data_IF_309745425749
#
_entry.id   IF_309745425749
#
_cell.length_a   1.000
_cell.length_b   1.000
_cell.length_c   1.000
_cell.angle_alpha   90.00
_cell.angle_beta   90.00
_cell.angle_gamma   90.00
#
_symmetry.space_group_name_H-M   'P 1'
#
loop_
_entity.id
_entity.type
_entity.pdbx_description
1 polymer ?
#
# COMPACT_ATOMS: atom_id res chain seq x y z
N UNK A 1 9.23 -32.11 22.59
CA UNK A 1 8.05 -31.22 22.23
C UNK A 1 8.60 -30.16 22.70
N UNK A 2 8.42 -28.99 21.54
CA UNK A 2 8.32 -27.24 22.86
C UNK A 2 7.79 -26.81 23.56
N UNK A 3 8.29 -26.85 25.04
CA UNK A 3 6.78 -26.74 25.78
C UNK A 3 5.85 -25.54 25.56
N UNK A 4 6.87 -24.37 24.75
CA UNK A 4 6.12 -23.04 24.70
C UNK A 4 4.89 -23.40 23.32
N UNK A 5 4.54 -24.24 23.20
CA UNK A 5 3.12 -24.83 22.33
C UNK A 5 2.99 -24.14 21.22
N UNK A 6 4.18 -23.38 20.55
CA UNK A 6 4.56 -22.41 19.51
C UNK A 6 4.68 -23.53 18.14
N UNK A 7 4.82 -23.50 16.82
CA UNK A 7 4.64 -24.26 15.34
C UNK A 7 4.78 -23.26 14.38
N UNK A 8 5.13 -24.04 13.40
CA UNK A 8 5.45 -23.50 12.18
C UNK A 8 5.81 -24.35 11.03
N UNK A 9 6.40 -23.81 9.42
CA UNK A 9 7.07 -24.19 8.81
C UNK A 9 7.70 -23.34 8.22
N UNK A 10 9.12 -23.28 8.27
CA UNK A 10 10.51 -22.72 7.75
C UNK A 10 10.42 -23.04 6.23
N UNK A 11 10.21 -22.08 5.11
CA UNK A 11 10.48 -22.99 3.88
C UNK A 11 11.97 -23.32 3.30
N UNK A 12 13.00 -23.48 4.34
CA UNK A 12 14.15 -23.45 4.27
C UNK A 12 15.14 -23.52 5.03
N UNK A 13 15.63 -24.52 5.47
CA UNK A 13 16.61 -24.90 6.60
C UNK A 13 18.13 -25.18 5.52
N UNK A 14 19.04 -24.37 5.93
CA UNK A 14 20.21 -24.49 5.29
C UNK A 14 21.44 -24.51 6.20
N UNK A 15 22.74 -25.58 5.94
CA UNK A 15 23.80 -25.76 6.63
C UNK A 15 24.41 -24.80 6.56
N UNK A 16 25.02 -24.40 7.72
CA UNK A 16 26.02 -23.03 7.99
C UNK A 16 27.40 -23.46 7.13
N UNK A 17 27.78 -25.11 6.84
CA UNK A 17 28.94 -25.14 5.89
C UNK A 17 28.37 -25.34 4.51
N UNK A 18 27.32 -24.67 4.34
CA UNK A 18 26.83 -24.92 2.79
C UNK A 18 26.16 -23.10 2.09
N UNK A 19 25.63 -22.94 3.32
CA UNK A 19 24.83 -21.63 3.05
C UNK A 19 25.50 -20.06 2.08
N UNK A 20 27.27 -20.01 2.61
CA UNK A 20 27.80 -19.25 1.39
C UNK A 20 28.14 -19.70 0.07
N UNK A 21 27.65 -20.91 -0.44
CA UNK A 21 27.75 -21.31 -1.82
C UNK A 21 26.29 -21.13 -2.70
N UNK A 22 25.25 -20.84 -1.75
CA UNK A 22 24.33 -20.61 -2.64
C UNK A 22 23.89 -19.02 -2.76
N UNK A 23 24.42 -18.35 -2.14
CA UNK A 23 24.63 -16.46 -2.46
C UNK A 23 25.64 -16.14 -2.56
N UNK A 24 25.61 -15.20 -3.75
CA UNK A 24 26.66 -14.26 -4.20
C UNK A 24 27.25 -13.22 -3.02
N UNK A 25 26.37 -12.58 -1.65
CA UNK A 25 27.21 -12.16 -0.60
C UNK A 25 26.95 -13.25 0.38
N UNK A 26 28.51 -13.31 0.94
CA UNK A 26 28.50 -14.26 2.18
C UNK A 26 27.83 -13.89 3.08
N UNK A 27 26.78 -14.70 3.46
CA UNK A 27 26.08 -14.75 4.53
C UNK A 27 26.31 -14.92 6.14
N UNK A 28 27.46 -16.05 6.20
CA UNK A 28 28.10 -16.29 7.49
C UNK A 28 29.35 -16.11 7.82
N UNK A 29 29.93 -15.43 8.23
CA UNK A 29 31.16 -16.05 9.05
C UNK A 29 32.35 -17.03 8.68
N UNK A 30 33.15 -17.37 8.48
CA UNK A 30 34.18 -18.31 8.21
C UNK A 30 34.20 -19.49 9.78
N UNK A 31 34.49 -18.83 10.91
CA UNK A 31 33.94 -19.26 12.23
C UNK A 31 32.50 -19.82 12.47
N UNK A 32 31.35 -19.04 12.34
CA UNK A 32 30.05 -19.87 12.28
C UNK A 32 29.56 -20.80 11.18
N UNK A 33 30.90 -20.83 10.21
CA UNK A 33 30.62 -21.88 9.00
C UNK A 33 30.69 -23.58 9.61
N UNK A 34 31.24 -23.59 10.38
CA UNK A 34 31.85 -24.61 11.44
C UNK A 34 31.13 -24.97 12.76
N UNK A 35 30.37 -24.18 13.34
CA UNK A 35 29.85 -23.94 14.83
C UNK A 35 29.11 -25.39 14.66
N UNK A 36 29.47 -26.65 15.59
CA UNK A 36 28.88 -27.73 15.35
C UNK A 36 27.61 -27.31 16.43
N UNK A 37 26.50 -28.01 16.15
CA UNK A 37 25.05 -28.25 16.97
C UNK A 37 25.31 -29.39 17.64
N UNK A 38 25.12 -29.30 18.90
CA UNK A 38 25.31 -30.31 19.85
C UNK A 38 24.47 -32.24 19.10
N UNK A 39 23.60 -31.48 18.52
CA UNK A 39 22.28 -32.61 18.39
C UNK A 39 22.55 -33.47 16.57
N UNK A 40 23.58 -32.71 15.85
CA UNK A 40 24.32 -32.85 14.86
C UNK A 40 25.71 -33.63 15.01
N UNK A 41 25.78 -34.27 13.59
CA UNK A 41 26.85 -35.39 14.02
C UNK A 41 27.92 -34.63 13.18
N UNK A 42 27.77 -33.88 12.09
CA UNK A 42 28.68 -32.51 11.64
C UNK A 42 29.25 -31.35 12.44
N UNK A 43 30.59 -30.75 11.81
CA UNK A 43 30.84 -29.58 12.39
C UNK A 43 30.23 -28.29 11.28
N UNK A 44 28.81 -28.37 11.57
CA UNK A 44 27.74 -26.99 11.18
C UNK A 44 26.63 -27.23 12.29
N UNK A 45 25.52 -26.57 11.37
CA UNK A 45 24.33 -26.38 12.50
C UNK A 45 23.38 -25.36 10.77
N UNK A 46 22.27 -26.16 11.45
CA UNK A 46 20.95 -25.35 10.39
C UNK A 46 20.49 -23.84 10.48
N UNK A 47 20.39 -22.97 9.91
CA UNK A 47 20.26 -21.43 9.48
C UNK A 47 18.95 -21.36 8.94
N UNK A 48 17.46 -20.87 9.61
CA UNK A 48 16.30 -20.67 8.90
C UNK A 48 16.42 -19.56 8.14
N UNK A 49 15.70 -20.07 6.67
CA UNK A 49 15.64 -18.69 6.00
C UNK A 49 14.36 -19.17 5.48
N UNK A 50 13.69 -17.67 4.93
CA UNK A 50 12.11 -17.49 4.76
C UNK A 50 11.39 -17.31 3.60
N UNK A 51 10.91 -17.45 2.70
CA UNK A 51 10.98 -17.14 1.59
C UNK A 51 9.50 -15.80 1.41
N UNK A 52 9.90 -14.75 1.07
CA UNK A 52 9.20 -14.07 0.42
C UNK A 52 9.02 -13.03 -0.60
N UNK A 53 8.24 -13.02 -1.45
CA UNK A 53 8.10 -12.93 -2.81
C UNK A 53 7.77 -11.29 -2.72
N UNK A 54 8.68 -10.27 -2.15
CA UNK A 54 8.59 -8.92 -2.07
C UNK A 54 9.79 -8.54 -2.41
N UNK A 55 10.16 -6.75 -2.11
CA UNK A 55 11.55 -6.23 -2.53
C UNK A 55 11.73 -5.60 -1.03
N UNK A 56 12.65 -6.30 -0.62
CA UNK A 56 13.32 -5.85 0.82
C UNK A 56 13.53 -5.24 1.15
N UNK A 57 13.35 -3.42 1.75
CA UNK A 57 14.05 -2.49 1.92
C UNK A 57 15.60 -3.45 3.25
N UNK A 58 16.70 -2.73 3.31
CA UNK A 58 17.90 -2.89 3.52
C UNK A 58 17.99 -1.40 4.27
N UNK A 59 18.63 -1.60 5.48
CA UNK A 59 19.00 -0.38 6.30
C UNK A 59 20.23 0.28 5.70
N UNK A 60 20.81 1.54 6.21
CA UNK A 60 21.93 1.73 5.72
C UNK A 60 23.31 0.95 5.27
N UNK A 61 23.43 0.03 6.70
CA UNK A 61 24.47 -0.87 6.71
C UNK A 61 24.50 -1.87 5.64
N UNK A 62 23.06 -1.94 4.97
CA UNK A 62 23.26 -2.67 4.11
C UNK A 62 22.93 -4.68 4.45
N UNK A 63 22.68 -4.12 5.60
CA UNK A 63 22.36 -5.72 6.08
C UNK A 63 20.99 -6.31 6.73
N UNK A 64 20.58 -5.51 8.38
CA UNK A 64 19.30 -5.60 8.61
C UNK A 64 18.52 -5.42 7.52
N UNK A 65 17.21 -5.61 7.94
CA UNK A 65 15.91 -5.19 7.10
C UNK A 65 15.22 -4.22 7.71
N UNK A 66 14.67 -3.09 7.16
CA UNK A 66 13.89 -2.19 7.71
C UNK A 66 12.88 -2.91 8.33
N UNK A 67 12.23 -1.78 9.22
CA UNK A 67 11.22 -2.25 9.93
C UNK A 67 9.40 -1.56 9.17
N UNK A 68 9.82 -2.32 7.52
CA UNK A 68 8.17 -1.51 6.31
C UNK A 68 7.43 -2.92 6.45
N UNK A 69 6.40 -2.27 6.19
CA UNK A 69 5.42 -3.27 5.63
C UNK A 69 4.81 -4.40 6.61
N UNK A 70 4.83 -5.68 6.15
CA UNK A 70 4.89 -6.90 7.13
C UNK A 70 6.03 -7.67 8.01
N UNK A 71 7.38 -6.97 7.43
CA UNK A 71 8.97 -7.40 8.24
C UNK A 71 8.54 -6.95 9.61
N UNK A 72 8.38 -6.39 10.47
CA UNK A 72 7.99 -6.79 12.09
C UNK A 72 7.44 -8.12 12.21
N UNK A 73 6.56 -8.43 11.62
CA UNK A 73 5.61 -9.78 11.79
C UNK A 73 6.23 -10.45 11.09
N UNK A 74 7.28 -10.75 10.32
CA UNK A 74 7.92 -11.87 9.78
C UNK A 74 9.54 -12.11 10.14
N UNK A 75 9.41 -10.82 11.08
CA UNK A 75 10.47 -11.24 12.25
C UNK A 75 10.43 -11.40 13.64
N UNK A 76 9.02 -11.89 14.25
CA UNK A 76 8.30 -12.44 15.10
C UNK A 76 8.06 -14.16 14.31
N UNK A 77 7.91 -14.35 13.10
CA UNK A 77 7.58 -15.33 12.36
C UNK A 77 9.10 -16.40 12.61
N UNK A 78 9.98 -15.94 12.08
CA UNK A 78 11.64 -16.41 12.17
C UNK A 78 11.62 -16.80 13.55
N UNK A 79 11.45 -15.58 14.49
CA UNK A 79 12.13 -15.88 16.12
C UNK A 79 11.10 -17.39 16.50
N UNK A 80 9.98 -17.32 16.08
CA UNK A 80 9.28 -19.02 16.94
C UNK A 80 10.04 -20.14 15.65
N UNK A 81 10.90 -19.76 14.77
CA UNK A 81 11.34 -21.27 13.94
C UNK A 81 12.79 -21.55 14.48
N UNK A 82 13.18 -20.05 14.96
CA UNK A 82 14.69 -19.94 14.95
C UNK A 82 14.87 -20.89 16.11
N UNK A 83 13.89 -20.81 17.04
CA UNK A 83 13.48 -21.45 18.34
C UNK A 83 13.38 -22.69 18.24
N UNK A 84 12.79 -23.14 17.80
CA UNK A 84 12.30 -24.55 17.84
C UNK A 84 13.25 -25.03 17.02
N UNK A 85 14.27 -24.36 15.71
CA UNK A 85 14.92 -25.13 15.24
C UNK A 85 16.77 -25.21 16.48
N UNK A 86 16.81 -24.34 17.30
CA UNK A 86 17.54 -24.44 18.94
C UNK A 86 17.08 -25.63 18.79
N UNK A 87 15.94 -25.83 19.36
CA UNK A 87 15.39 -26.97 20.42
C UNK A 87 15.77 -27.85 19.86
N UNK A 88 15.50 -28.09 18.53
CA UNK A 88 15.58 -29.39 17.70
C UNK A 88 17.06 -29.88 17.65
N UNK A 89 18.32 -28.93 16.99
CA UNK A 89 19.47 -29.22 16.69
C UNK A 89 20.72 -29.22 18.23
N UNK A 90 19.92 -28.43 19.30
CA UNK A 90 20.98 -28.05 20.61
C UNK A 90 21.75 -26.69 20.67
N UNK A 91 21.46 -26.25 19.27
CA UNK A 91 21.91 -25.09 19.42
C UNK A 91 21.12 -23.61 18.50
N UNK A 92 20.98 -22.55 19.17
CA UNK A 92 19.92 -21.92 18.48
C UNK A 92 20.63 -20.37 18.07
N UNK A 93 20.64 -20.26 16.34
CA UNK A 93 21.90 -19.28 16.14
C UNK A 93 21.02 -17.98 16.38
N UNK A 94 22.01 -16.97 16.46
CA UNK A 94 21.58 -15.16 16.56
C UNK A 94 20.62 -14.93 15.54
N UNK A 95 21.10 -15.11 14.33
CA UNK A 95 20.24 -15.18 13.31
C UNK A 95 19.84 -16.19 12.25
N UNK A 96 17.78 -15.14 12.02
CA UNK A 96 17.56 -15.62 10.71
C UNK A 96 17.31 -14.89 9.73
N UNK A 97 17.18 -15.91 8.71
CA UNK A 97 17.26 -14.64 6.91
C UNK A 97 16.17 -14.82 6.37
N UNK A 98 16.03 -13.49 5.52
CA UNK A 98 14.87 -13.54 4.24
C UNK A 98 15.41 -13.81 3.12
N UNK A 99 14.87 -13.90 2.35
CA UNK A 99 15.28 -14.68 1.02
C UNK A 99 13.87 -13.70 0.17
N UNK A 100 14.41 -12.47 -0.47
CA UNK A 100 13.31 -11.97 -0.87
C UNK A 100 13.49 -12.02 -2.72
N UNK A 101 12.40 -11.64 -3.36
CA UNK A 101 12.54 -11.88 -4.95
C UNK A 101 13.70 -10.30 -5.89
N UNK A 102 13.47 -9.62 -4.51
CA UNK A 102 14.01 -8.30 -4.80
C UNK A 102 14.76 -7.54 -3.88
N UNK A 103 16.09 -6.34 -3.77
CA UNK A 103 16.30 -5.85 -2.39
C UNK A 103 16.88 -4.58 -2.76
N UNK A 104 16.85 -3.44 -1.73
CA UNK A 104 17.35 -2.16 -2.24
C UNK A 104 18.03 -1.53 -1.16
N UNK A 105 19.24 -1.20 -1.09
CA UNK A 105 19.78 -0.29 0.32
C UNK A 105 19.20 1.13 -0.26
N UNK A 106 18.69 1.26 1.14
CA UNK A 106 18.06 2.91 1.43
C UNK A 106 19.36 3.54 1.89
N UNK A 107 19.95 4.18 1.30
CA UNK A 107 21.43 4.96 1.49
C UNK A 107 21.23 5.99 0.76
N UNK A 108 21.19 7.54 1.56
CA UNK A 108 21.51 8.62 0.76
C UNK A 108 22.63 9.03 -0.57
N UNK A 109 23.96 8.11 0.33
CA UNK A 109 25.22 8.19 -0.15
C UNK A 109 25.42 7.18 -1.29
N UNK A 110 25.05 5.81 -1.31
CA UNK A 110 25.32 4.92 -2.12
C UNK A 110 24.53 4.22 -2.19
N UNK A 111 22.59 4.32 -2.82
CA UNK A 111 21.64 3.52 -3.09
C UNK A 111 22.05 1.99 -4.15
N UNK A 112 21.44 1.17 -3.58
CA UNK A 112 22.39 -0.01 -4.39
C UNK A 112 20.73 -0.62 -4.40
N UNK A 113 20.19 -1.55 -5.57
CA UNK A 113 19.46 -2.63 -5.71
C UNK A 113 19.94 -3.45 -6.68
N UNK A 114 19.14 -5.00 -6.07
CA UNK A 114 19.12 -5.83 -6.67
C UNK A 114 18.09 -6.61 -7.03
N UNK A 115 17.76 -7.44 -8.10
CA UNK A 115 16.46 -8.38 -8.80
C UNK A 115 16.74 -9.75 -8.96
N UNK A 116 18.19 -10.44 -8.07
CA UNK A 116 17.74 -11.81 -8.27
C UNK A 116 17.72 -12.06 -6.48
N UNK A 117 16.87 -13.18 -6.25
CA UNK A 117 17.24 -13.80 -5.17
C UNK A 117 18.27 -14.37 -4.39
N UNK A 118 18.77 -14.65 -5.34
CA UNK A 118 20.39 -15.52 -5.12
C UNK A 118 21.81 -14.10 -4.52
N UNK A 119 21.45 -12.97 -4.74
CA UNK A 119 22.32 -11.54 -4.56
C UNK A 119 22.60 -11.74 -3.42
N UNK A 120 21.93 -12.27 -2.24
CA UNK A 120 22.20 -11.74 -0.45
C UNK A 120 20.86 -12.35 0.01
N UNK A 121 20.97 -12.79 1.01
CA UNK A 121 19.47 -12.70 2.13
C UNK A 121 19.20 -11.27 3.23
N UNK A 122 18.48 -10.86 3.59
CA UNK A 122 17.85 -9.77 4.57
C UNK A 122 18.45 -10.46 5.98
N UNK A 123 19.17 -9.63 6.97
CA UNK A 123 19.47 -10.03 8.04
C UNK A 123 18.37 -10.39 9.22
N UNK A 124 17.94 -11.18 9.99
CA UNK A 124 17.27 -10.60 11.41
C UNK A 124 18.36 -10.87 12.91
N UNK A 125 18.49 -10.01 12.96
CA UNK A 125 20.08 -10.23 13.91
C UNK A 125 18.80 -10.07 15.68
N UNK A 126 18.89 -11.28 16.01
CA UNK A 126 18.22 -11.71 17.33
C UNK A 126 19.41 -10.87 18.46
N UNK A 127 20.09 -11.10 18.03
CA UNK A 127 21.70 -10.68 19.24
C UNK A 127 21.70 -9.27 19.61
N UNK A 128 21.16 -9.00 18.98
CA UNK A 128 21.66 -6.96 18.72
C UNK A 128 20.18 -6.16 17.94
N UNK A 129 20.55 -5.89 16.66
CA UNK A 129 19.56 -4.43 16.25
C UNK A 129 17.81 -5.37 16.61
N UNK A 130 17.66 -6.70 16.10
CA UNK A 130 16.32 -6.71 15.69
C UNK A 130 15.72 -8.05 17.45
N UNK A 131 16.95 -7.77 18.22
CA UNK A 131 16.66 -8.37 19.61
C UNK A 131 15.20 -8.00 20.03
N UNK A 132 14.44 -6.17 20.39
CA UNK A 132 13.32 -6.25 20.55
C UNK A 132 12.05 -7.41 20.01
N UNK A 133 12.41 -7.84 19.04
CA UNK A 133 11.21 -8.49 18.21
C UNK A 133 11.18 -10.10 19.05
N UNK A 134 12.15 -10.67 19.57
CA UNK A 134 11.83 -11.93 20.92
C UNK A 134 10.65 -11.51 21.93
N UNK A 135 10.50 -10.06 22.26
CA UNK A 135 9.90 -9.92 23.54
C UNK A 135 8.57 -9.47 22.47
N UNK A 136 8.60 -8.75 21.74
CA UNK A 136 7.28 -8.89 21.07
C UNK A 136 6.36 -9.52 20.68
N UNK A 137 7.47 -10.99 19.90
CA UNK A 137 6.69 -12.31 19.51
C UNK A 137 6.00 -12.93 20.68
N UNK A 138 6.95 -13.11 22.20
CA UNK A 138 6.62 -13.65 23.16
C UNK A 138 4.90 -12.60 23.27
N UNK A 139 4.88 -11.42 23.83
CA UNK A 139 3.60 -10.71 23.89
C UNK A 139 2.64 -10.97 22.97
N UNK A 140 3.18 -11.48 21.36
CA UNK A 140 2.12 -11.93 20.33
C UNK A 140 1.41 -12.72 20.63
N UNK A 141 1.86 -14.22 21.21
CA UNK A 141 1.40 -15.26 21.26
C UNK A 141 0.66 -15.66 22.39
N UNK A 142 1.08 -14.61 23.78
CA UNK A 142 -0.02 -14.34 24.58
C UNK A 142 -1.42 -13.46 23.88
N UNK A 143 -1.16 -12.69 23.92
CA UNK A 143 -2.84 -12.08 23.05
C UNK A 143 -3.23 -13.33 21.89
N UNK A 144 -2.62 -13.78 21.10
CA UNK A 144 -3.36 -14.52 20.11
C UNK A 144 -3.99 -15.63 20.77
N UNK A 145 -3.77 -16.05 22.36
CA UNK A 145 -4.05 -16.77 22.75
C UNK A 145 -5.07 -16.39 23.98
N UNK A 146 -4.86 -15.60 24.42
CA UNK A 146 -6.00 -14.74 24.97
C UNK A 146 -7.20 -14.68 24.19
N UNK A 147 -7.14 -14.30 23.18
CA UNK A 147 -7.90 -13.86 22.41
C UNK A 147 -9.10 -15.24 21.77
N UNK A 148 -8.18 -16.66 21.83
CA UNK A 148 -8.71 -17.85 21.27
C UNK A 148 -9.52 -18.47 22.58
N UNK A 149 -9.16 -17.82 23.64
CA UNK A 149 -9.57 -18.46 24.80
C UNK A 149 -10.82 -17.80 25.69
N UNK A 150 -10.57 -16.06 25.46
CA UNK A 150 -11.55 -15.30 25.80
C UNK A 150 -12.63 -14.53 25.47
N UNK A 151 -11.77 -14.42 24.30
CA UNK A 151 -12.47 -13.60 22.88
C UNK A 151 -14.14 -13.29 22.81
N UNK A 152 -14.30 -14.60 22.61
CA UNK A 152 -15.75 -14.36 22.67
C UNK A 152 -16.47 -13.76 23.80
N UNK A 153 -16.08 -13.66 25.04
CA UNK A 153 -16.95 -13.06 25.88
C UNK A 153 -16.19 -11.08 25.87
N UNK A 154 -15.35 -10.74 25.01
CA UNK A 154 -15.50 -9.23 24.86
C UNK A 154 -16.34 -8.75 24.45
N UNK A 155 -16.55 -7.40 25.11
CA UNK A 155 -17.76 -6.46 24.33
C UNK A 155 -16.83 -5.54 23.38
N UNK A 156 -16.58 -5.88 22.52
CA UNK A 156 -16.28 -5.19 21.29
C UNK A 156 -16.06 -3.54 21.04
N UNK A 157 -17.59 -3.05 21.47
CA UNK A 157 -18.11 -1.78 21.82
C UNK A 157 -17.74 -1.11 22.84
N UNK A 158 -17.09 -1.41 23.93
CA UNK A 158 -16.39 -1.09 25.20
C UNK A 158 -14.89 -1.77 25.75
N UNK A 159 -14.26 -1.31 24.28
CA UNK A 159 -12.87 -2.12 24.46
C UNK A 159 -12.17 -1.75 25.81
N UNK A 160 -11.64 -2.36 26.65
CA UNK A 160 -10.94 -1.88 27.87
C UNK A 160 -9.62 -2.56 27.75
N UNK A 161 -9.27 -2.34 26.63
CA UNK A 161 -7.50 -2.87 26.85
C UNK A 161 -7.14 -2.05 25.03
N UNK A 162 -5.75 -1.86 24.88
CA UNK A 162 -5.69 -1.07 23.40
C UNK A 162 -5.82 -2.26 22.22
N UNK A 163 -5.42 -3.77 22.27
CA UNK A 163 -5.38 -4.11 21.14
C UNK A 163 -6.80 -4.73 20.90
N UNK A 164 -8.23 -3.97 21.82
CA UNK A 164 -9.38 -4.45 21.23
C UNK A 164 -9.79 -3.07 20.42
N UNK A 165 -9.10 -1.98 20.60
CA UNK A 165 -9.40 -1.01 19.14
C UNK A 165 -8.99 -1.36 17.42
N UNK A 166 -9.79 -1.45 17.16
CA UNK A 166 -9.52 -1.66 15.29
C UNK A 166 -8.84 -0.30 14.93
N UNK A 167 -8.13 -0.60 13.58
CA UNK A 167 -6.83 0.43 13.19
C UNK A 167 -7.61 0.82 11.79
N UNK A 168 -8.37 1.75 11.53
CA UNK A 168 -8.61 1.66 10.12
C UNK A 168 -7.74 2.18 9.00
N UNK A 169 -6.18 2.51 9.51
CA UNK A 169 -5.21 2.69 8.50
C UNK A 169 -4.48 1.37 8.13
N UNK A 170 -5.05 -0.04 9.18
CA UNK A 170 -4.01 -1.42 8.92
C UNK A 170 -4.35 -1.67 7.24
N UNK A 171 -4.00 -2.14 6.29
CA UNK A 171 -4.39 -3.03 5.27
C UNK A 171 -4.37 -4.14 5.58
N UNK A 172 -3.61 -4.48 6.19
CA UNK A 172 -3.05 -6.53 6.66
C UNK A 172 -4.12 -7.11 7.47
N UNK A 173 -5.49 -6.89 7.17
CA UNK A 173 -6.33 -7.03 7.95
C UNK A 173 -7.50 -8.53 6.94
N UNK A 174 -7.02 -8.90 5.83
CA UNK A 174 -8.46 -9.83 5.18
C UNK A 174 -8.44 -11.19 6.02
N UNK A 175 -9.72 -11.51 5.75
CA UNK A 175 -10.69 -11.32 5.25
C UNK A 175 -11.57 -10.13 6.20
N UNK A 176 -11.02 -9.51 7.19
CA UNK A 176 -11.59 -9.01 8.12
C UNK A 176 -11.89 -7.48 8.03
N UNK A 177 -11.72 -6.94 6.61
CA UNK A 177 -12.09 -5.72 6.21
C UNK A 177 -13.02 -4.42 6.60
N UNK A 178 -14.77 -5.46 6.44
CA UNK A 178 -15.34 -5.79 6.13
C UNK A 178 -16.09 -5.17 7.45
N UNK A 179 -15.29 -6.25 8.29
CA UNK A 179 -15.85 -5.88 9.75
C UNK A 179 -15.27 -4.78 10.73
N UNK A 180 -13.57 -5.03 10.81
CA UNK A 180 -13.17 -3.53 10.97
C UNK A 180 -13.77 -2.55 11.02
N UNK A 181 -14.03 -1.85 9.31
CA UNK A 181 -14.27 -0.85 8.86
C UNK A 181 -15.68 -0.33 9.98
N UNK A 182 -16.79 -1.41 10.15
CA UNK A 182 -17.92 -1.24 10.55
C UNK A 182 -17.85 -1.03 12.17
N UNK A 183 -16.82 -1.81 12.63
CA UNK A 183 -16.21 -1.68 13.85
C UNK A 183 -15.87 -0.07 14.41
N UNK A 184 -14.86 0.21 13.64
CA UNK A 184 -14.28 1.57 13.25
C UNK A 184 -15.63 2.94 13.50
N UNK A 185 -16.39 2.69 12.77
CA UNK A 185 -17.73 3.17 12.64
C UNK A 185 -18.32 3.14 14.03
N UNK A 186 -18.54 2.35 13.86
CA UNK A 186 -19.23 2.47 15.76
C UNK A 186 -18.81 2.77 16.59
N UNK A 187 -17.50 2.52 16.54
CA UNK A 187 -16.52 3.41 17.82
C UNK A 187 -16.07 4.78 17.99
N UNK A 188 -16.18 4.94 16.66
CA UNK A 188 -16.36 6.77 16.16
C UNK A 188 -14.35 6.49 16.49
N UNK A 189 -14.10 6.01 16.02
CA UNK A 189 -12.77 5.39 16.16
C UNK A 189 -11.78 6.66 15.87
N UNK A 190 -10.62 6.90 16.18
CA UNK A 190 -10.13 8.02 15.63
C UNK A 190 -8.76 8.23 14.20
N UNK A 191 -8.58 6.60 14.69
CA UNK A 191 -7.87 6.70 13.20
C UNK A 191 -8.45 6.55 12.11
N UNK A 192 -9.85 6.57 11.83
CA UNK A 192 -10.29 7.48 10.57
C UNK A 192 -10.07 8.24 9.95
N UNK A 193 -9.57 9.62 10.94
CA UNK A 193 -9.63 10.60 10.44
C UNK A 193 -8.17 10.60 9.63
N UNK A 194 -8.07 11.29 8.20
CA UNK A 194 -6.87 11.55 7.33
C UNK A 194 -5.96 11.95 8.32
N UNK A 195 -4.71 11.19 7.63
CA UNK A 195 -3.15 11.79 8.01
C UNK A 195 -3.42 11.11 9.89
N UNK A 196 -4.14 10.55 10.57
CA UNK A 196 -4.02 10.31 12.24
C UNK A 196 -3.44 8.45 11.77
N UNK A 197 -2.61 8.00 12.96
CA UNK A 197 -2.08 6.70 12.92
C UNK A 197 -1.79 6.02 14.66
N UNK A 198 -2.04 5.03 14.39
CA UNK A 198 -1.98 4.28 15.87
C UNK A 198 -1.52 5.09 16.71
N UNK A 199 -0.55 5.88 16.52
CA UNK A 199 0.42 6.18 17.70
C UNK A 199 -0.17 7.37 18.06
N UNK A 200 -0.61 8.59 16.77
CA UNK A 200 -1.64 9.73 17.36
C UNK A 200 -2.56 9.00 18.16
N UNK A 201 -3.72 7.80 17.82
CA UNK A 201 -4.81 7.21 18.51
C UNK A 201 -4.14 7.37 20.12
N UNK A 202 -2.77 6.52 20.22
CA UNK A 202 -2.06 6.38 21.49
C UNK A 202 -2.22 7.46 22.64
N UNK A 203 -1.43 8.38 21.52
CA UNK A 203 -1.57 10.13 22.83
C UNK A 203 -3.53 10.51 23.36
N UNK A 204 -3.90 10.44 22.33
CA UNK A 204 -5.41 10.46 22.68
C UNK A 204 -5.98 9.79 23.95
N UNK A 205 -5.90 8.46 23.66
CA UNK A 205 -6.10 7.47 24.59
C UNK A 205 -5.42 7.54 25.83
N UNK A 206 -4.02 8.24 26.34
CA UNK A 206 -3.25 8.75 26.93
C UNK A 206 -3.93 10.21 27.92
N UNK A 207 -4.73 10.88 27.22
CA UNK A 207 -5.23 12.01 27.89
C UNK A 207 -6.97 11.68 28.09
N UNK A 208 -7.53 10.27 28.53
CA UNK A 208 -8.75 10.18 28.36
C UNK A 208 -9.66 10.08 26.95
N UNK A 209 -9.06 10.54 25.78
CA UNK A 209 -10.36 10.50 24.61
C UNK A 209 -9.76 9.54 24.09
N UNK A 210 -11.42 8.81 23.57
CA UNK A 210 -11.48 7.61 23.16
C UNK A 210 -12.38 7.70 21.51
N UNK A 211 -12.65 8.63 21.27
CA UNK A 211 -13.12 9.07 20.39
C UNK A 211 -13.24 10.46 19.40
N UNK A 212 -13.66 10.57 18.24
CA UNK A 212 -13.22 11.54 17.43
C UNK A 212 -14.28 12.18 17.46
N UNK A 213 -15.25 11.82 18.39
CA UNK A 213 -16.58 12.46 18.45
C UNK A 213 -16.51 13.63 20.13
N UNK A 214 -15.33 12.97 20.67
CA UNK A 214 -15.43 13.53 21.88
C UNK A 214 -14.62 15.09 21.32
N UNK A 215 -14.99 16.28 21.87
CA UNK A 215 -14.31 17.60 22.18
C UNK A 215 -12.52 17.74 22.22
N UNK A 216 -12.62 17.21 22.95
CA UNK A 216 -11.09 16.86 23.39
C UNK A 216 -10.11 16.46 22.26
N UNK A 217 -10.82 15.66 21.05
CA UNK A 217 -10.27 15.36 20.26
C UNK A 217 -9.52 16.18 19.43
N UNK A 218 -8.15 16.35 19.19
CA UNK A 218 -8.05 17.87 18.88
C UNK A 218 -6.41 17.17 18.23
N UNK A 219 -5.56 17.85 17.23
CA UNK A 219 -4.83 17.48 16.18
C UNK A 219 -3.88 17.59 17.60
N UNK A 220 -3.66 18.79 18.77
CA UNK A 220 -3.10 18.75 19.85
C UNK A 220 -2.92 17.24 20.88
N UNK A 221 -4.23 17.12 21.33
CA UNK A 221 -4.10 16.15 22.49
C UNK A 221 -3.73 15.29 21.50
N UNK A 222 -3.57 14.59 20.09
CA UNK A 222 -3.21 13.74 19.47
C UNK A 222 -1.70 13.81 19.55
N UNK A 223 -0.64 14.78 19.53
CA UNK A 223 0.37 15.27 19.43
C UNK A 223 0.99 15.47 17.95
N UNK A 224 0.05 15.75 16.90
CA UNK A 224 0.01 15.97 15.55
C UNK A 224 1.04 17.34 15.69
N UNK A 225 2.00 17.19 14.76
CA UNK A 225 2.61 18.81 14.51
C UNK A 225 2.61 18.99 13.23
N UNK A 226 3.45 20.11 12.95
CA UNK A 226 3.25 20.43 11.17
C UNK A 226 2.74 21.54 10.96
N UNK A 227 2.50 22.68 10.30
CA UNK A 227 1.94 23.57 9.59
C UNK A 227 0.60 23.25 8.88
N UNK A 228 0.68 22.40 7.94
CA UNK A 228 -1.15 22.26 7.32
C UNK A 228 -1.46 21.34 8.12
N UNK A 229 -1.05 20.05 8.60
CA UNK A 229 -2.19 18.94 9.05
C UNK A 229 -2.26 19.06 10.24
N UNK A 230 -2.52 20.14 11.20
CA UNK A 230 -2.66 19.76 12.43
C UNK A 230 -4.48 20.81 12.04
N UNK A 231 -3.98 21.64 11.38
CA UNK A 231 -5.33 23.20 10.76
C UNK A 231 -6.02 21.96 9.71
N UNK A 232 -6.07 20.92 8.43
CA UNK A 232 -6.76 20.16 8.32
C UNK A 232 -7.59 19.42 8.97
N UNK A 233 -6.90 18.25 10.02
CA UNK A 233 -7.34 17.88 10.70
C UNK A 233 -8.24 18.33 11.68
N UNK A 234 -8.13 19.16 12.28
CA UNK A 234 -9.27 19.94 13.13
C UNK A 234 -10.14 20.77 11.82
N UNK A 235 -10.22 20.87 11.17
CA UNK A 235 -11.30 21.72 9.97
C UNK A 235 -11.66 20.02 9.78
N UNK A 236 -11.70 18.79 9.73
CA UNK A 236 -12.39 17.43 9.37
C UNK A 236 -13.07 17.25 10.89
N UNK A 237 -12.57 17.25 12.01
CA UNK A 237 -13.09 17.13 13.23
C UNK A 237 -14.58 18.04 13.41
N UNK A 238 -14.14 19.27 13.56
CA UNK A 238 -15.33 20.19 13.42
C UNK A 238 -16.59 20.20 12.65
N UNK A 239 -16.11 20.02 11.31
CA UNK A 239 -17.08 19.89 10.19
C UNK A 239 -17.88 18.57 10.69
N UNK A 240 -17.54 17.48 11.26
CA UNK A 240 -18.20 16.38 11.75
C UNK A 240 -18.93 16.47 12.94
N UNK A 241 -18.41 17.30 13.74
CA UNK A 241 -18.81 17.46 14.37
C UNK A 241 -20.17 18.34 14.59
N UNK A 242 -20.12 19.39 14.00
CA UNK A 242 -21.76 20.45 13.62
C UNK A 242 -22.24 19.75 13.09
N UNK A 243 -24.16 19.92 13.53
CA UNK A 243 -24.67 19.23 12.96
C UNK A 243 -25.00 20.57 11.87
N UNK A 244 -24.84 22.18 11.67
CA UNK A 244 -25.53 22.33 10.59
C UNK A 244 -24.35 22.19 9.49
N UNK A 245 -23.16 22.68 9.57
CA UNK A 245 -22.71 22.55 8.66
C UNK A 245 -23.05 21.46 7.31
N UNK A 246 -21.83 21.52 5.99
CA UNK A 246 -22.39 20.73 5.03
C UNK A 246 -20.95 20.57 4.56
N UNK A 247 -20.22 21.54 3.97
CA UNK A 247 -18.63 21.98 3.56
C UNK A 247 -17.99 22.99 3.92
N UNK A 248 -16.51 22.93 3.86
CA UNK A 248 -15.82 23.54 4.21
C UNK A 248 -14.27 23.80 3.35
N UNK A 249 -14.03 25.34 3.12
CA UNK A 249 -14.88 26.26 2.84
C UNK A 249 -16.09 26.40 2.44
N UNK A 250 -16.26 27.75 2.30
CA UNK A 250 -17.60 28.20 1.73
C UNK A 250 -17.03 28.47 0.20
N UNK A 251 -15.71 29.37 0.70
CA UNK A 251 -15.95 29.63 -1.15
C UNK A 251 -14.22 29.24 -1.28
N UNK A 252 -13.56 28.60 -2.45
CA UNK A 252 -12.71 27.90 -2.36
C UNK A 252 -11.81 28.83 -3.43
N UNK A 253 -10.85 29.27 -2.87
CA UNK A 253 -9.28 30.64 -3.01
C UNK A 253 -8.63 30.43 -4.09
N UNK A 254 -8.00 28.59 -4.05
CA UNK A 254 -7.25 27.91 -4.40
C UNK A 254 -7.81 27.75 -6.30
N UNK A 255 -7.03 28.45 -7.26
CA UNK A 255 -7.49 27.94 -8.42
C UNK A 255 -6.65 26.64 -9.16
N UNK A 256 -6.01 26.07 -8.58
CA UNK A 256 -4.57 25.51 -9.27
C UNK A 256 -5.06 25.02 -10.65
N UNK A 257 -4.69 25.23 -11.53
CA UNK A 257 -4.12 24.61 -13.08
C UNK A 257 -5.85 25.49 -13.88
N UNK A 258 -6.61 26.51 -12.98
CA UNK A 258 -7.31 26.79 -13.16
C UNK A 258 -9.25 26.10 -13.00
N UNK A 259 -8.80 25.54 -12.24
CA UNK A 259 -9.54 24.54 -12.19
C UNK A 259 -11.31 24.58 -11.74
N UNK A 260 -11.50 25.81 -11.30
CA UNK A 260 -12.58 26.22 -11.16
C UNK A 260 -13.26 26.57 -12.03
N UNK A 261 -12.82 26.67 -13.41
CA UNK A 261 -13.57 26.85 -14.33
C UNK A 261 -12.96 25.86 -15.55
N UNK A 262 -14.23 25.63 -15.93
CA UNK A 262 -14.60 24.81 -17.09
C UNK A 262 -13.91 25.22 -18.11
N UNK A 263 -12.68 24.68 -19.24
CA UNK A 263 -12.09 24.37 -19.91
C UNK A 263 -12.71 23.66 -21.40
N UNK A 264 -12.57 24.13 -22.27
CA UNK A 264 -12.93 23.26 -23.65
C UNK A 264 -12.51 22.14 -23.77
N UNK A 265 -11.13 21.90 -23.28
CA UNK A 265 -10.21 20.90 -23.45
C UNK A 265 -10.37 20.02 -22.33
N UNK A 266 -11.22 19.59 -21.51
CA UNK A 266 -11.22 19.09 -19.98
C UNK A 266 -11.39 17.30 -20.16
N UNK A 267 -10.29 16.76 -19.41
CA UNK A 267 -10.72 15.24 -19.67
C UNK A 267 -10.59 14.98 -18.18
N UNK A 268 -11.87 13.86 -18.07
CA UNK A 268 -11.55 12.73 -16.73
C UNK A 268 -11.27 11.67 -16.70
N UNK A 269 -9.40 11.32 -16.16
CA UNK A 269 -8.96 10.32 -16.45
C UNK A 269 -9.08 9.20 -15.39
N UNK A 270 -8.96 7.74 -15.88
CA UNK A 270 -8.90 6.90 -14.86
C UNK A 270 -8.33 5.55 -15.19
N UNK A 271 -7.09 5.33 -14.65
CA UNK A 271 -6.41 3.96 -15.19
C UNK A 271 -6.25 3.00 -14.68
N UNK A 272 -6.61 1.82 -14.97
CA UNK A 272 -6.78 0.31 -14.34
C UNK A 272 -5.32 -0.62 -14.78
N UNK A 273 -4.62 -1.08 -13.86
CA UNK A 273 -3.59 -1.54 -14.09
C UNK A 273 -3.64 -3.22 -13.58
N UNK A 274 -2.38 -4.22 -14.41
CA UNK A 274 -2.66 -4.99 -14.48
C UNK A 274 -0.82 -5.35 -13.53
N UNK A 275 -0.63 -6.11 -12.36
CA UNK A 275 0.10 -6.34 -12.11
C UNK A 275 1.02 -7.66 -12.55
N UNK A 276 2.04 -7.84 -13.22
CA UNK A 276 2.19 -9.07 -14.06
C UNK A 276 2.57 -10.17 -13.18
N UNK A 277 3.09 -10.08 -11.79
CA UNK A 277 2.83 -11.24 -10.68
C UNK A 277 1.65 -11.84 -10.73
N UNK A 278 1.03 -11.40 -10.98
CA UNK A 278 -0.65 -12.11 -11.03
C UNK A 278 -0.90 -12.79 -12.72
N UNK A 279 -0.39 -12.19 -13.36
CA UNK A 279 -0.86 -12.67 -14.76
C UNK A 279 0.17 -13.62 -15.07
N UNK A 280 1.41 -13.41 -15.15
CA UNK A 280 2.58 -14.63 -15.71
C UNK A 280 2.53 -15.66 -14.32
N UNK A 281 2.62 -16.87 -15.11
CA UNK A 281 2.79 -17.78 -14.15
C UNK A 281 4.51 -18.15 -14.06
N UNK A 282 5.16 -17.92 -14.73
CA UNK A 282 6.66 -17.96 -14.77
C UNK A 282 7.48 -16.97 -13.74
N UNK A 283 8.28 -17.21 -13.05
CA UNK A 283 8.95 -16.55 -11.95
C UNK A 283 10.46 -16.51 -12.40
N UNK A 284 10.86 -15.48 -12.72
CA UNK A 284 12.38 -15.47 -13.06
C UNK A 284 12.56 -15.43 -11.56
N UNK A 285 13.51 -15.99 -10.52
CA UNK A 285 14.28 -15.95 -9.27
C UNK A 285 15.74 -15.38 -9.40
N UNK A 286 16.04 -15.16 -11.00
CA UNK A 286 17.34 -14.48 -11.05
C UNK A 286 16.96 -13.07 -11.28
N UNK A 287 16.01 -12.96 -11.74
CA UNK A 287 15.95 -11.54 -12.29
C UNK A 287 14.30 -11.01 -12.18
N UNK A 288 14.05 -10.47 -11.53
CA UNK A 288 12.67 -10.15 -11.17
C UNK A 288 12.35 -8.57 -11.50
N UNK A 289 13.29 -7.98 -12.32
CA UNK A 289 13.47 -6.53 -12.39
C UNK A 289 11.99 -6.17 -13.20
N UNK A 290 11.74 -7.07 -14.56
CA UNK A 290 10.33 -7.02 -15.03
C UNK A 290 8.92 -7.18 -14.20
N UNK A 291 8.76 -7.65 -13.26
CA UNK A 291 7.62 -7.12 -12.60
C UNK A 291 7.04 -6.06 -12.72
N UNK A 292 6.30 -5.15 -13.57
CA UNK A 292 5.81 -4.38 -13.90
C UNK A 292 4.45 -3.98 -13.65
N UNK A 293 3.59 -3.18 -13.36
CA UNK A 293 1.92 -2.57 -13.64
C UNK A 293 1.67 -2.65 -15.07
N UNK A 294 0.93 -3.28 -15.91
CA UNK A 294 1.14 -3.11 -17.30
C UNK A 294 -0.87 -2.25 -17.25
N UNK A 295 -0.31 -0.90 -18.10
CA UNK A 295 -1.98 -0.18 -18.01
C UNK A 295 -2.89 -1.54 -19.17
N UNK A 296 -4.11 -1.54 -19.15
CA UNK A 296 -5.11 -2.85 -19.59
C UNK A 296 -5.88 -1.33 -20.38
N UNK A 297 -6.40 -0.98 -19.41
CA UNK A 297 -7.46 0.22 -19.55
C UNK A 297 -7.31 1.95 -19.42
N UNK A 298 -7.95 2.22 -19.81
CA UNK A 298 -7.96 3.57 -19.79
C UNK A 298 -9.43 4.53 -19.79
N UNK A 299 -10.19 5.10 -19.28
CA UNK A 299 -11.29 5.11 -19.19
C UNK A 299 -11.47 6.79 -19.40
N UNK A 300 -12.32 7.71 -20.00
CA UNK A 300 -12.33 8.98 -20.60
C UNK A 300 -13.56 9.58 -20.29
N UNK A 301 -13.94 10.68 -19.47
CA UNK A 301 -14.92 11.22 -19.69
C UNK A 301 -15.00 12.61 -19.56
N UNK A 302 -15.78 13.24 -20.70
CA UNK A 302 -15.65 14.76 -21.23
C UNK A 302 -16.98 15.25 -21.35
N UNK A 303 -17.02 16.29 -21.65
CA UNK A 303 -18.27 17.20 -21.93
C UNK A 303 -18.05 17.73 -23.35
N UNK A 304 -19.43 17.02 -24.38
CA UNK A 304 -19.39 17.85 -25.56
C UNK A 304 -20.77 18.05 -25.72
N UNK A 305 -21.46 19.24 -26.51
CA UNK A 305 -22.70 19.58 -26.65
C UNK A 305 -23.44 19.78 -24.99
N UNK A 306 -22.72 20.09 -23.63
CA UNK A 306 -23.38 20.14 -22.48
C UNK A 306 -23.41 18.76 -22.14
N UNK A 307 -23.50 17.64 -22.81
CA UNK A 307 -23.93 16.64 -22.22
C UNK A 307 -21.99 15.18 -22.16
N UNK A 308 -22.67 14.73 -20.81
CA UNK A 308 -21.71 13.67 -20.49
C UNK A 308 -21.38 12.56 -21.54
N UNK A 309 -20.02 12.58 -21.77
CA UNK A 309 -19.77 11.08 -22.73
C UNK A 309 -18.43 10.50 -22.30
N UNK A 310 -18.29 9.30 -22.25
CA UNK A 310 -17.47 8.12 -21.68
C UNK A 310 -16.57 7.69 -22.97
N UNK A 311 -15.58 7.25 -22.98
CA UNK A 311 -14.83 6.47 -24.18
C UNK A 311 -13.59 5.49 -22.83
N UNK A 312 -13.41 4.19 -23.56
CA UNK A 312 -12.83 3.46 -22.61
C UNK A 312 -11.94 3.04 -23.54
N UNK A 313 -10.35 2.70 -23.56
CA UNK A 313 -9.58 2.33 -24.23
C UNK A 313 -9.26 0.64 -23.94
N UNK A 314 -9.49 -0.30 -23.97
CA UNK A 314 -9.25 -1.43 -23.72
C UNK A 314 -8.18 -2.39 -24.24
N UNK A 315 -7.36 -2.89 -23.63
CA UNK A 315 -5.76 -3.69 -24.65
C UNK A 315 -6.58 -5.36 -24.66
N UNK A 316 -6.29 -5.68 -25.72
CA UNK A 316 -6.66 -6.86 -26.44
C UNK A 316 -5.84 -8.16 -26.11
N UNK A 317 -5.11 -8.27 -25.18
CA UNK A 317 -4.00 -8.71 -24.30
C UNK A 317 -3.33 -8.21 -23.11
N UNK A 318 -2.79 -9.16 -22.68
CA UNK A 318 -1.49 -8.38 -21.52
C UNK A 318 -0.31 -8.33 -21.93
N UNK A 319 -0.22 -7.44 -22.53
CA UNK A 319 1.76 -7.28 -22.70
C UNK A 319 2.02 -5.49 -23.77
N UNK A 320 3.17 -5.12 -23.45
CA UNK A 320 3.47 -4.09 -23.33
C UNK A 320 3.40 -3.54 -24.54
N UNK A 321 2.66 -4.40 -26.11
CA UNK A 321 2.63 -4.09 -27.16
C UNK A 321 0.55 -4.08 -27.48
N UNK A 322 0.18 -3.88 -26.68
CA UNK A 322 -1.02 -3.29 -26.38
C UNK A 322 -1.27 -2.51 -25.34
N UNK A 323 -0.42 -2.40 -24.40
CA UNK A 323 0.07 -0.90 -23.27
C UNK A 323 -0.18 -0.16 -24.43
N UNK A 324 0.90 -0.48 -24.87
CA UNK A 324 1.09 1.08 -26.24
C UNK A 324 0.75 1.84 -26.69
N UNK A 325 -0.19 0.31 -27.31
CA UNK A 325 -1.18 0.86 -28.65
C UNK A 325 -2.27 1.53 -27.84
N UNK A 326 -2.82 1.01 -26.43
CA UNK A 326 -3.92 2.07 -25.88
C UNK A 326 -3.65 3.38 -25.49
N UNK A 327 -2.13 3.43 -24.60
CA UNK A 327 -1.79 4.90 -24.63
C UNK A 327 -1.76 5.60 -26.02
N UNK A 328 -1.54 5.08 -26.82
CA UNK A 328 -1.64 6.08 -28.49
C UNK A 328 -2.65 6.05 -28.93
N UNK A 329 -3.96 5.60 -28.93
CA UNK A 329 -5.04 5.74 -29.04
C UNK A 329 -5.50 6.67 -28.16
N UNK A 330 -5.00 6.55 -26.95
CA UNK A 330 -5.99 8.00 -25.94
C UNK A 330 -5.24 8.85 -26.17
N UNK A 331 -3.86 8.98 -26.28
CA UNK A 331 -3.36 10.62 -26.73
C UNK A 331 -3.77 11.04 -28.00
N UNK A 332 -4.02 10.40 -28.91
CA UNK A 332 -4.87 10.96 -30.46
C UNK A 332 -5.76 11.15 -30.05
N UNK A 333 -6.81 10.21 -29.32
CA UNK A 333 -8.02 11.32 -28.54
C UNK A 333 -7.98 12.06 -28.65
N UNK A 334 -7.05 12.31 -27.38
CA UNK A 334 -6.85 13.67 -26.16
C UNK A 334 -6.79 14.70 -27.55
N UNK A 335 -5.46 14.52 -28.19
CA UNK A 335 -5.04 15.68 -29.10
C UNK A 335 -6.40 15.70 -30.35
N UNK A 336 -6.46 14.74 -30.75
CA UNK A 336 -8.08 15.00 -31.65
C UNK A 336 -8.97 16.09 -31.24
N UNK A 337 -9.57 15.83 -30.13
CA UNK A 337 -10.53 15.82 -29.63
C UNK A 337 -9.86 17.44 -29.02
N UNK A 338 -9.66 17.86 -28.67
CA UNK A 338 -8.66 19.17 -28.29
C UNK A 338 -8.47 20.01 -29.41
N UNK A 339 -8.57 19.77 -31.03
CA UNK A 339 -8.48 20.36 -31.65
C UNK A 339 -9.71 20.52 -32.29
N UNK A 340 -10.69 19.29 -32.13
CA UNK A 340 -12.04 19.65 -32.47
C UNK A 340 -12.50 21.01 -31.36
N UNK A 341 -12.54 20.88 -30.01
CA UNK A 341 -12.69 21.69 -29.39
C UNK A 341 -11.99 23.30 -29.61
N UNK A 342 -10.97 23.48 -29.68
CA UNK A 342 -9.98 24.43 -29.79
C UNK A 342 -9.02 24.27 -30.80
N UNK A 343 -9.88 24.79 -32.23
CA UNK A 343 -8.71 25.09 -33.60
C UNK A 343 -7.88 25.84 -33.59
N UNK A 344 -7.56 26.57 -32.01
CA UNK A 344 -6.69 27.72 -32.22
C UNK A 344 -5.24 27.43 -31.51
N UNK A 345 -5.41 26.06 -30.64
CA UNK A 345 -4.39 25.19 -30.05
C UNK A 345 -4.31 26.29 -28.79
N UNK A 346 -5.53 27.37 -28.19
CA UNK A 346 -4.93 28.30 -26.89
C UNK A 346 -4.91 27.49 -25.81
N UNK A 347 -5.63 26.67 -25.71
CA UNK A 347 -5.93 25.99 -24.69
C UNK A 347 -5.20 24.63 -24.83
N UNK A 348 -4.30 24.19 -23.61
CA UNK A 348 -3.82 23.13 -23.39
C UNK A 348 -4.74 22.16 -22.67
N UNK A 349 -4.73 20.78 -23.33
CA UNK A 349 -5.67 19.93 -22.72
C UNK A 349 -5.59 19.77 -21.40
N UNK A 350 -6.64 19.77 -20.48
CA UNK A 350 -6.29 19.38 -18.79
C UNK A 350 -6.44 17.84 -18.67
N UNK A 351 -6.16 16.70 -17.99
CA UNK A 351 -6.22 16.04 -17.32
C UNK A 351 -6.36 16.01 -15.96
N UNK A 352 -7.83 15.96 -15.25
CA UNK A 352 -8.36 15.50 -14.61
C UNK A 352 -8.70 14.18 -14.08
N UNK A 353 -7.66 14.15 -12.52
CA UNK A 353 -7.63 12.71 -11.95
C UNK A 353 -7.59 12.78 -9.95
N UNK A 354 -7.49 11.55 -9.91
CA UNK A 354 -7.23 11.98 -8.14
C UNK A 354 -6.36 10.96 -7.30
N UNK A 355 -5.39 12.07 -6.70
CA UNK A 355 -4.08 11.59 -6.29
C UNK A 355 -3.04 11.15 -7.47
N UNK A 356 -2.22 10.61 -7.06
CA UNK A 356 -0.52 10.51 -8.29
C UNK A 356 -0.72 9.04 -8.91
N UNK A 357 -1.71 8.19 -8.72
CA UNK A 357 -1.62 6.97 -9.43
C UNK A 357 -1.71 7.10 -11.07
N UNK A 358 -2.74 7.87 -11.70
CA UNK A 358 -2.55 7.91 -12.86
C UNK A 358 -1.58 8.67 -13.43
N UNK A 359 -1.20 9.67 -12.94
CA UNK A 359 0.65 10.17 -13.14
C UNK A 359 1.52 9.22 -13.02
N UNK A 360 1.43 8.61 -11.82
CA UNK A 360 2.86 7.31 -12.04
C UNK A 360 2.75 6.11 -12.89
N UNK A 361 1.44 5.49 -13.22
CA UNK A 361 1.26 4.67 -13.95
C UNK A 361 1.81 4.93 -15.56
N UNK A 362 1.38 6.21 -16.13
CA UNK A 362 1.55 6.87 -17.10
C UNK A 362 3.03 6.95 -17.49
N UNK A 363 3.95 7.65 -16.11
CA UNK A 363 5.21 7.55 -16.13
C UNK A 363 6.04 6.52 -16.30
N UNK A 364 5.56 5.55 -15.59
CA UNK A 364 6.07 4.05 -15.24
C UNK A 364 5.57 3.63 -16.78
N UNK A 365 4.58 3.42 -17.99
CA UNK A 365 4.14 3.54 -18.58
C UNK A 365 5.68 3.72 -20.00
N UNK A 366 5.17 5.01 -19.80
CA UNK A 366 6.45 5.93 -20.72
C UNK A 366 7.94 5.55 -20.80
N UNK A 367 8.37 5.34 -19.28
CA UNK A 367 9.79 4.82 -19.16
C UNK A 367 10.14 3.59 -19.75
N UNK A 368 8.54 2.24 -19.70
CA UNK A 368 9.04 1.35 -20.19
C UNK A 368 9.22 1.87 -22.20
N UNK A 369 8.24 2.69 -22.68
CA UNK A 369 8.18 2.57 -24.18
C UNK A 369 9.04 3.49 -24.35
N UNK A 370 10.76 4.00 -23.88
CA UNK A 370 11.51 4.46 -24.15
C UNK A 370 11.69 6.03 -24.41
N UNK A 371 10.53 6.35 -23.29
CA UNK A 371 10.26 8.13 -23.49
C UNK A 371 9.53 8.68 -24.55
N UNK A 372 8.34 8.09 -25.45
CA UNK A 372 7.67 8.23 -26.40
C UNK A 372 6.70 8.97 -26.16
N UNK A 373 5.98 8.97 -25.21
CA UNK A 373 4.76 10.39 -25.26
C UNK A 373 5.75 11.80 -24.24
N UNK A 374 6.99 11.76 -24.11
CA UNK A 374 7.54 12.72 -23.32
C UNK A 374 7.25 14.24 -24.01
N UNK A 375 6.73 14.33 -25.41
CA UNK A 375 6.17 15.82 -26.13
C UNK A 375 5.32 16.06 -25.73
N UNK A 376 4.45 14.48 -25.76
CA UNK A 376 2.83 15.00 -25.45
C UNK A 376 2.45 15.62 -24.20
N UNK A 377 3.25 14.56 -23.53
CA UNK A 377 3.37 15.11 -21.73
C UNK A 377 3.46 16.74 -21.59
N UNK A 378 4.45 17.33 -22.11
CA UNK A 378 4.75 18.49 -21.97
C UNK A 378 3.62 19.84 -22.75
N UNK A 379 2.87 19.06 -23.27
CA UNK A 379 1.52 20.00 -24.64
C UNK A 379 0.04 19.44 -23.46
N UNK A 380 0.32 18.98 -22.06
CA UNK A 380 -1.31 18.76 -21.25
C UNK A 380 -0.46 19.27 -19.93
N UNK A 381 -1.51 19.04 -19.49
CA UNK A 381 -1.83 19.84 -17.66
C UNK A 381 -2.43 18.60 -16.77
N UNK A 382 -1.59 17.97 -15.96
CA UNK A 382 -2.22 16.71 -14.88
C UNK A 382 -2.92 18.02 -13.61
N UNK A 383 -4.66 17.41 -13.71
CA UNK A 383 -4.93 18.38 -12.82
C UNK A 383 -5.25 17.35 -11.36
N UNK A 384 -4.73 17.12 -10.08
CA UNK A 384 -4.79 16.81 -9.15
C UNK A 384 -5.86 17.36 -7.86
N UNK A 385 -6.96 16.19 -8.15
CA UNK A 385 -8.11 17.40 -7.24
C UNK A 385 -8.07 16.63 -5.98
N UNK A 386 -7.38 15.65 -5.52
CA UNK A 386 -6.74 15.60 -4.07
C UNK A 386 -5.81 16.66 -3.80
N UNK A 387 -4.89 16.92 -4.28
CA UNK A 387 -4.17 18.13 -4.14
C UNK A 387 -4.92 19.22 -3.96
N UNK A 388 -5.79 19.54 -4.46
CA UNK A 388 -6.86 20.59 -4.25
C UNK A 388 -7.77 21.00 -2.83
N UNK A 389 -8.46 19.76 -3.01
CA UNK A 389 -9.14 19.17 -1.76
C UNK A 389 -8.01 19.68 -0.75
N UNK A 390 -6.46 19.02 -0.13
CA UNK A 390 -5.79 18.61 0.56
C UNK A 390 -4.63 20.34 0.98
N UNK A 391 -4.95 20.85 0.25
CA UNK A 391 -4.23 22.34 0.57
C UNK A 391 -4.88 23.44 0.76
N UNK A 392 -6.31 23.55 0.26
CA UNK A 392 -6.77 24.80 1.26
C UNK A 392 -8.24 24.07 2.16
N UNK A 393 -7.92 22.66 2.27
CA UNK A 393 -8.85 21.81 2.99
C UNK A 393 -10.31 21.82 2.69
N UNK A 394 -10.59 21.53 1.48
CA UNK A 394 -12.35 20.93 1.23
C UNK A 394 -12.54 20.11 2.12
N UNK A 395 -13.17 20.36 3.36
CA UNK A 395 -13.94 18.90 4.24
C UNK A 395 -15.15 19.13 3.88
N UNK A 396 -15.68 17.69 3.87
CA UNK A 396 -16.81 17.63 3.34
C UNK A 396 -17.72 16.92 5.08
N UNK A 397 -19.06 17.20 5.06
CA UNK A 397 -19.38 16.49 6.76
C UNK A 397 -19.67 14.96 5.93
N UNK A 398 -19.44 14.54 7.05
CA UNK A 398 -19.59 12.67 6.61
C UNK A 398 -18.23 11.84 6.23
N UNK A 399 -17.14 12.61 6.01
CA UNK A 399 -15.98 12.72 5.23
C UNK A 399 -15.18 12.53 6.34
N UNK A 400 -14.18 11.54 6.89
CA UNK A 400 -13.08 11.92 7.51
C UNK A 400 -11.70 11.78 6.91
N UNK A 401 -11.76 11.54 5.99
CA UNK A 401 -10.37 11.49 4.82
C UNK A 401 -11.06 11.88 3.46
N UNK A 402 -9.89 12.19 2.61
CA UNK A 402 -10.12 12.73 1.42
C UNK A 402 -10.10 11.26 0.52
N UNK A 403 -10.27 9.96 0.63
CA UNK A 403 -10.33 9.19 -0.51
C UNK A 403 -11.84 9.49 -1.36
N UNK A 404 -11.40 9.33 -2.68
CA UNK A 404 -12.06 9.99 -3.77
C UNK A 404 -13.95 9.16 -3.27
N UNK A 405 -13.88 7.95 -2.84
CA UNK A 405 -15.10 7.32 -2.44
C UNK A 405 -15.84 7.84 -1.36
N UNK A 406 -15.18 8.36 -0.10
CA UNK A 406 -15.65 8.67 0.97
C UNK A 406 -15.93 10.62 0.92
N UNK A 407 -15.41 11.15 0.09
CA UNK A 407 -15.72 12.58 -0.65
C UNK A 407 -17.19 12.54 -1.47
N UNK A 408 -17.10 11.62 -2.77
CA UNK A 408 -18.75 11.69 -3.35
C UNK A 408 -19.06 10.92 -2.84
N UNK A 409 -19.00 10.06 -1.60
CA UNK A 409 -20.11 9.51 -0.98
C UNK A 409 -21.06 10.43 0.28
N UNK A 410 -19.76 11.11 0.74
CA UNK A 410 -20.80 12.41 1.52
C UNK A 410 -21.27 13.96 0.74
N UNK A 411 -20.42 14.04 -0.39
CA UNK A 411 -21.47 15.02 -1.20
C UNK A 411 -22.83 14.46 -1.52
N UNK A 412 -23.00 12.79 -2.10
CA UNK A 412 -24.25 12.74 -2.39
C UNK A 412 -24.86 12.69 -1.51
N UNK A 413 -24.85 12.04 -0.08
CA UNK A 413 -25.90 12.14 0.91
C UNK A 413 -25.73 13.24 1.46
N UNK A 414 -25.48 14.63 0.97
CA UNK A 414 -25.82 16.45 1.32
C UNK A 414 -26.39 16.85 0.21
N UNK A 415 -26.34 15.95 -0.68
CA UNK A 415 -27.30 16.32 -1.77
C UNK A 415 -26.49 17.47 -2.82
N UNK A 416 -25.12 17.17 -3.01
CA UNK A 416 -24.36 18.71 -3.47
C UNK A 416 -24.19 17.79 -4.90
N UNK A 417 -23.97 16.49 -5.44
CA UNK A 417 -23.73 15.32 -6.31
C UNK A 417 -24.40 14.42 -6.51
N UNK A 418 -25.39 14.41 -7.81
CA UNK A 418 -25.88 12.92 -8.11
C UNK A 418 -25.79 11.92 -8.06
N UNK A 419 -23.91 11.99 -8.58
CA UNK A 419 -23.43 10.40 -8.79
C UNK A 419 -22.90 9.88 -7.90
N UNK A 420 -23.18 8.49 -7.86
CA UNK A 420 -22.78 7.50 -6.99
C UNK A 420 -21.95 6.09 -7.41
N UNK A 421 -21.06 5.55 -6.48
CA UNK A 421 -20.59 4.08 -7.19
C UNK A 421 -21.56 3.55 -7.06
N UNK A 422 -22.19 2.92 -8.33
CA UNK A 422 -23.50 1.16 -8.08
C UNK A 422 -22.28 0.10 -7.26
N UNK A 423 -23.47 -0.26 -6.51
CA UNK A 423 -23.48 -1.39 -5.36
C UNK A 423 -22.74 -2.60 -6.15
N UNK A 424 -22.75 -2.66 -7.73
CA UNK A 424 -22.46 -3.89 -8.21
C UNK A 424 -21.08 -3.56 -8.91
N UNK A 425 -20.32 -3.94 -9.06
CA UNK A 425 -19.04 -3.84 -9.55
C UNK A 425 -17.30 -4.61 -9.03
N UNK A 426 -16.33 -4.28 -8.98
CA UNK A 426 -15.41 -4.35 -8.13
C UNK A 426 -14.93 -3.25 -7.38
N UNK A 427 -15.31 -3.23 -6.20
CA UNK A 427 -14.79 -2.50 -4.98
C UNK A 427 -13.75 -1.21 -4.62
N UNK A 428 -12.93 -2.05 -5.34
CA UNK A 428 -11.47 -0.89 -5.48
C UNK A 428 -10.69 -2.13 -6.27
N UNK A 429 -9.81 -1.25 -7.18
CA UNK A 429 -8.56 -1.15 -8.08
C UNK A 429 -8.11 -2.65 -7.88
N UNK A 430 -7.70 -3.51 -7.09
CA UNK A 430 -7.25 -4.50 -6.49
C UNK A 430 -7.83 -5.76 -6.78
N UNK A 431 -9.40 -5.54 -6.87
CA UNK A 431 -10.52 -6.41 -7.03
C UNK A 431 -10.42 -6.10 -8.54
N UNK A 432 -10.25 -5.38 -8.94
CA UNK A 432 -10.72 -4.92 -10.90
C UNK A 432 -9.27 -5.58 -11.83
N UNK A 433 -7.77 -5.40 -10.94
CA UNK A 433 -6.79 -6.19 -11.11
C UNK A 433 -7.47 -7.46 -11.34
N UNK A 434 -7.58 -7.97 -10.51
CA UNK A 434 -7.82 -9.41 -10.09
C UNK A 434 -8.96 -9.94 -11.09
N UNK A 435 -9.93 -9.41 -11.28
CA UNK A 435 -10.86 -9.48 -12.47
C UNK A 435 -10.94 -9.47 -13.79
N UNK A 436 -9.65 -8.89 -14.27
CA UNK A 436 -8.92 -8.24 -15.50
C UNK A 436 -7.96 -9.75 -15.35
N UNK A 437 -7.44 -10.10 -14.32
CA UNK A 437 -6.08 -11.17 -14.68
C UNK A 437 -7.20 -12.73 -15.30
N UNK A 438 -8.18 -12.73 -14.58
CA UNK A 438 -8.66 -14.03 -14.81
C UNK A 438 -9.63 -13.85 -16.31
N UNK A 439 -10.00 -12.57 -16.65
CA UNK A 439 -10.77 -12.42 -17.84
C UNK A 439 -9.43 -12.82 -19.11
N UNK A 440 -8.11 -12.44 -18.92
CA UNK A 440 -7.22 -12.20 -20.01
C UNK A 440 -6.34 -13.91 -20.16
N UNK A 441 -6.49 -14.34 -18.72
CA UNK A 441 -5.87 -15.77 -18.72
C UNK A 441 -7.21 -16.90 -19.65
N UNK A 442 -8.15 -16.49 -19.52
CA UNK A 442 -9.42 -17.28 -20.19
C UNK A 442 -9.57 -16.83 -21.55
N UNK A 443 -8.84 -15.79 -21.85
CA UNK A 443 -9.04 -14.95 -23.49
C UNK A 443 -7.83 -15.79 -24.36
N UNK A 444 -6.90 -15.70 -23.46
CA UNK A 444 -5.72 -16.08 -23.88
C UNK A 444 -5.67 -17.97 -24.02
N UNK A 445 -6.55 -18.35 -22.88
CA UNK A 445 -6.88 -20.05 -23.29
C UNK A 445 -7.90 -20.61 -24.14
N UNK A 446 -8.44 -18.98 -25.24
CA UNK A 446 -9.65 -19.93 -25.90
C UNK A 446 -10.77 -19.59 -25.47
N UNK A 447 -10.87 -19.52 -23.80
CA UNK A 447 -12.28 -19.68 -23.44
C UNK A 447 -13.40 -18.82 -23.59
N UNK A 448 -13.02 -17.49 -24.18
CA UNK A 448 -14.14 -16.84 -24.47
C UNK A 448 -14.19 -16.61 -26.00
#
# INVERSE_FOLDING_TARGET
MNDNKTGGTADLLVRSDYINKIFRRRVVSEEMENVKAPNLNGNYHYRVIDIKWTTMTLCANGYNIRNDGRFPAYKGQLAIYNCALGFVQGYTPNEAYIMAKAWKRDSKVNPEQGHSCFDLLGVIDYSSFDNPYITKTAESIKWVRDVREHGDSWDLLNPVREEMYPNACNTFDAPWTKQKKKLCKDLDEITQIWYVTDNHRRNAHKNGVKSWRDPNCTSETMEITGEIKPEVIDMILDINRDPEATILPQEIENNFMNWQETGPCDFFVDFETINCCFYNPEIDIENSKNESDIIFMIGVGYVEDDEWHYDVFTADDVSFAEEKKIIDRFTEFIDRKSLEYDHTGEYMPRLFHWSMAEVNNFRHANNRHREKWVEWQKNIVWVDMYNVFTTEPIVVKGALNFKLKEIGGSLHRLGLIDTMWKETGPSDGFTAMLEAVEYYKEKSNGNL
#
